data_IF_385633364718
#
_entry.id   IF_385633364718
#
_cell.length_a   1.000
_cell.length_b   1.000
_cell.length_c   1.000
_cell.angle_alpha   90.00
_cell.angle_beta   90.00
_cell.angle_gamma   90.00
#
_symmetry.space_group_name_H-M   'P 1'
#
loop_
_entity.id
_entity.type
_entity.pdbx_description
1 polymer ?
#
# COMPACT_ATOMS: atom_id res chain seq x y z
N UNK A 1 -1.23 -49.58 -11.45
CA UNK A 1 0.40 -48.46 -12.39
C UNK A 1 -0.05 -47.63 -11.50
N UNK A 2 1.18 -46.40 -10.94
CA UNK A 2 1.16 -45.20 -10.61
C UNK A 2 1.12 -44.01 -11.78
N UNK A 3 -0.60 -43.51 -11.29
CA UNK A 3 -0.33 -42.32 -12.25
C UNK A 3 0.53 -41.19 -11.60
N UNK A 4 1.49 -40.61 -12.70
CA UNK A 4 2.13 -39.80 -12.27
C UNK A 4 1.01 -38.83 -12.16
N UNK A 5 1.04 -38.27 -11.45
CA UNK A 5 0.19 -36.80 -11.16
C UNK A 5 1.07 -35.68 -11.60
N UNK A 6 1.00 -34.73 -12.32
CA UNK A 6 1.43 -33.71 -12.63
C UNK A 6 1.51 -33.16 -11.63
N UNK A 7 2.29 -32.65 -10.65
CA UNK A 7 2.38 -31.71 -9.71
C UNK A 7 2.80 -30.54 -9.86
N UNK A 8 2.06 -29.37 -9.72
CA UNK A 8 2.54 -27.73 -10.22
C UNK A 8 3.38 -27.19 -8.53
N UNK A 9 4.55 -27.41 -9.17
CA UNK A 9 5.90 -26.98 -7.96
C UNK A 9 5.74 -25.70 -8.10
N UNK A 10 4.92 -24.75 -9.24
CA UNK A 10 5.05 -23.10 -9.06
C UNK A 10 4.16 -23.10 -10.15
N UNK A 11 3.39 -21.74 -10.09
CA UNK A 11 2.80 -20.49 -10.46
C UNK A 11 2.97 -19.11 -10.77
N UNK A 12 3.81 -19.33 -11.90
CA UNK A 12 3.95 -17.46 -12.08
C UNK A 12 3.16 -16.99 -12.88
N UNK A 13 2.62 -15.56 -12.19
CA UNK A 13 1.99 -14.29 -13.38
C UNK A 13 3.09 -12.94 -12.72
N UNK A 14 3.69 -12.69 -14.32
CA UNK A 14 4.32 -11.71 -14.02
C UNK A 14 5.65 -12.24 -13.11
N UNK A 15 5.71 -11.12 -12.13
CA UNK A 15 6.89 -11.20 -11.59
C UNK A 15 6.38 -12.06 -10.32
N UNK A 16 5.21 -12.50 -9.85
CA UNK A 16 4.99 -13.50 -8.64
C UNK A 16 4.69 -14.77 -8.87
N UNK A 17 5.25 -14.87 -8.08
CA UNK A 17 5.46 -16.90 -8.27
C UNK A 17 4.88 -17.64 -6.62
N UNK A 18 3.82 -18.28 -6.82
CA UNK A 18 3.11 -19.34 -6.19
C UNK A 18 3.87 -20.18 -6.28
N UNK A 19 4.04 -21.24 -4.66
CA UNK A 19 4.56 -22.13 -4.91
C UNK A 19 3.40 -23.58 -4.66
N UNK A 20 3.81 -24.48 -5.50
CA UNK A 20 3.24 -25.96 -6.22
C UNK A 20 1.91 -25.77 -4.74
N UNK A 21 2.23 -25.89 -3.43
CA UNK A 21 1.32 -26.26 -2.23
C UNK A 21 0.38 -25.42 -2.09
N UNK A 22 0.77 -24.13 -1.99
CA UNK A 22 -0.31 -23.08 -2.08
C UNK A 22 -1.28 -22.85 -3.39
N UNK A 23 -0.74 -23.33 -4.25
CA UNK A 23 -1.72 -23.08 -5.89
C UNK A 23 -3.20 -23.46 -5.85
N UNK A 24 -3.37 -24.84 -4.92
CA UNK A 24 -4.93 -25.33 -5.15
C UNK A 24 -5.86 -24.38 -3.48
N UNK A 25 -5.16 -23.75 -2.76
CA UNK A 25 -5.58 -23.43 -1.70
C UNK A 25 -5.92 -21.86 -2.05
N UNK A 26 -5.15 -21.10 -2.92
CA UNK A 26 -5.37 -20.07 -3.12
C UNK A 26 -6.74 -19.66 -4.34
N UNK A 27 -6.44 -20.97 -5.17
CA UNK A 27 -7.28 -21.09 -6.00
C UNK A 27 -9.08 -21.63 -5.40
N UNK A 28 -8.47 -22.32 -4.17
CA UNK A 28 -10.75 -22.30 -4.00
C UNK A 28 -11.09 -21.39 -3.01
N UNK A 29 -9.63 -20.48 -2.25
CA UNK A 29 -10.28 -19.36 -2.19
C UNK A 29 -10.56 -18.58 -3.19
N UNK A 30 -9.90 -18.65 -3.81
CA UNK A 30 -10.30 -17.32 -4.90
C UNK A 30 -11.47 -17.90 -5.68
N UNK A 31 -12.10 -18.86 -5.68
CA UNK A 31 -13.43 -19.14 -6.62
C UNK A 31 -14.02 -19.11 -5.12
N UNK A 32 -13.96 -19.27 -3.73
CA UNK A 32 -15.22 -19.29 -2.94
C UNK A 32 -15.65 -17.57 -2.99
N UNK A 33 -14.62 -16.90 -2.82
CA UNK A 33 -15.00 -15.59 -3.22
C UNK A 33 -15.52 -14.91 -4.33
N UNK A 34 -14.86 -14.97 -5.34
CA UNK A 34 -15.17 -14.51 -6.87
C UNK A 34 -16.54 -15.15 -6.78
N UNK A 35 -16.75 -16.22 -7.34
CA UNK A 35 -17.70 -16.93 -7.57
C UNK A 35 -19.69 -16.25 -7.02
N UNK A 36 -18.59 -15.24 -6.13
CA UNK A 36 -20.31 -14.71 -5.72
C UNK A 36 -21.00 -13.71 -6.94
N UNK A 37 -20.01 -13.44 -7.74
CA UNK A 37 -20.45 -12.38 -8.49
C UNK A 37 -20.07 -12.72 -9.82
N UNK A 38 -21.78 -12.29 -10.13
CA UNK A 38 -22.60 -12.63 -11.56
C UNK A 38 -21.32 -12.64 -12.58
N UNK A 39 -20.54 -11.27 -12.73
CA UNK A 39 -19.69 -10.76 -14.12
C UNK A 39 -18.35 -12.07 -13.44
N UNK A 40 -18.10 -12.48 -12.86
CA UNK A 40 -16.94 -13.15 -12.48
C UNK A 40 -17.28 -14.66 -13.14
N UNK A 41 -18.51 -15.24 -12.71
CA UNK A 41 -18.88 -16.44 -13.20
C UNK A 41 -19.17 -16.15 -15.12
N UNK A 42 -19.84 -14.79 -15.71
CA UNK A 42 -19.38 -14.07 -17.00
C UNK A 42 -18.06 -14.89 -17.28
N UNK A 43 -17.48 -14.32 -17.15
CA UNK A 43 -15.41 -14.46 -17.23
C UNK A 43 -14.93 -15.99 -17.29
N UNK A 44 -15.59 -16.66 -16.24
CA UNK A 44 -14.79 -18.01 -16.39
C UNK A 44 -15.60 -18.81 -17.22
N UNK A 45 -17.27 -18.52 -17.39
CA UNK A 45 -17.69 -19.04 -18.24
C UNK A 45 -17.07 -18.48 -19.67
N UNK A 46 -16.42 -17.63 -20.28
CA UNK A 46 -16.10 -17.41 -21.58
C UNK A 46 -14.88 -18.47 -21.75
N UNK A 47 -14.04 -18.74 -20.54
CA UNK A 47 -13.05 -19.76 -20.91
C UNK A 47 -13.68 -21.03 -21.20
N UNK A 48 -13.33 -21.44 -22.75
CA UNK A 48 -14.01 -22.71 -22.97
C UNK A 48 -13.20 -24.12 -22.39
N UNK A 49 -11.71 -24.10 -22.40
CA UNK A 49 -10.74 -24.59 -22.67
C UNK A 49 -9.58 -24.67 -22.05
N UNK A 50 -8.97 -25.08 -21.63
CA UNK A 50 -7.69 -25.26 -20.77
C UNK A 50 -6.99 -26.89 -20.44
N UNK A 51 -5.85 -26.56 -21.45
CA UNK A 51 -5.15 -27.41 -21.65
C UNK A 51 -3.89 -27.30 -21.43
N UNK A 52 -3.43 -28.34 -20.56
CA UNK A 52 -1.91 -27.92 -19.65
C UNK A 52 -1.41 -29.18 -20.43
N UNK A 53 -0.12 -29.19 -21.40
CA UNK A 53 0.87 -30.18 -21.62
C UNK A 53 2.08 -29.63 -20.90
N UNK A 54 3.24 -30.69 -20.68
CA UNK A 54 4.48 -30.37 -20.43
C UNK A 54 5.47 -29.12 -21.07
N UNK A 55 4.51 -28.51 -22.50
CA UNK A 55 5.55 -27.66 -23.20
C UNK A 55 4.49 -26.68 -23.30
N UNK A 56 3.38 -26.37 -23.16
CA UNK A 56 2.60 -25.02 -23.12
C UNK A 56 0.99 -25.31 -22.58
N UNK A 57 0.48 -24.03 -21.94
CA UNK A 57 -0.81 -24.17 -21.76
C UNK A 57 -1.72 -23.26 -22.97
N UNK A 58 -2.29 -24.11 -23.39
CA UNK A 58 -3.49 -23.77 -24.11
C UNK A 58 -4.79 -23.25 -23.82
N UNK A 59 -4.95 -22.18 -23.93
CA UNK A 59 -6.19 -21.19 -23.59
C UNK A 59 -6.98 -20.69 -24.36
N UNK A 60 -8.03 -21.57 -24.81
CA UNK A 60 -9.26 -21.39 -25.67
C UNK A 60 -10.18 -20.29 -25.46
N UNK A 61 -10.31 -18.90 -25.76
CA UNK A 61 -11.13 -17.85 -25.08
C UNK A 61 -11.89 -17.07 -26.35
N UNK A 62 -13.10 -16.91 -26.15
CA UNK A 62 -13.46 -15.32 -27.13
C UNK A 62 -13.32 -14.17 -26.44
N UNK A 63 -12.32 -13.84 -27.59
CA UNK A 63 -12.05 -12.17 -27.35
C UNK A 63 -12.85 -11.57 -27.52
N UNK A 64 -13.89 -10.32 -27.15
CA UNK A 64 -14.10 -9.30 -27.14
C UNK A 64 -13.20 -8.54 -26.69
N UNK A 65 -12.20 -7.90 -27.93
CA UNK A 65 -11.32 -6.64 -27.52
C UNK A 65 -11.66 -5.65 -26.89
N UNK A 66 -12.96 -4.80 -26.78
CA UNK A 66 -13.99 -3.79 -26.69
C UNK A 66 -14.34 -4.02 -25.09
N UNK A 67 -15.14 -5.65 -25.04
CA UNK A 67 -15.22 -5.80 -23.41
C UNK A 67 -13.94 -5.97 -22.63
N UNK A 68 -12.60 -6.14 -23.06
CA UNK A 68 -11.49 -6.65 -22.38
C UNK A 68 -10.85 -4.65 -22.06
N UNK A 69 -11.31 -4.27 -22.74
CA UNK A 69 -10.30 -2.71 -22.54
C UNK A 69 -11.52 -2.14 -21.56
N UNK A 70 -12.85 -2.49 -21.95
CA UNK A 70 -13.57 -2.04 -20.96
C UNK A 70 -13.65 -2.55 -19.77
N UNK A 71 -13.35 -3.87 -19.55
CA UNK A 71 -13.66 -4.30 -18.33
C UNK A 71 -11.76 -3.75 -17.86
N UNK A 72 -10.83 -3.28 -17.95
CA UNK A 72 -9.57 -2.88 -17.28
C UNK A 72 -10.15 -1.66 -16.41
N UNK A 73 -10.80 -0.73 -17.24
CA UNK A 73 -11.37 0.76 -16.76
C UNK A 73 -12.29 0.33 -15.74
N UNK A 74 -13.75 -0.44 -16.11
CA UNK A 74 -14.48 -0.71 -14.95
C UNK A 74 -13.74 -1.57 -13.99
N UNK A 75 -12.64 -2.46 -14.49
CA UNK A 75 -12.95 -3.91 -13.71
C UNK A 75 -12.18 -3.02 -11.92
N UNK A 76 -11.60 -2.09 -12.10
CA UNK A 76 -11.23 -1.16 -11.14
C UNK A 76 -12.39 -0.57 -10.45
N UNK A 77 -12.93 -0.36 -11.18
CA UNK A 77 -13.84 0.68 -10.65
C UNK A 77 -15.01 0.10 -10.29
N UNK A 78 -15.38 -1.62 -10.21
CA UNK A 78 -16.56 -2.42 -10.19
C UNK A 78 -16.28 -3.02 -8.22
N UNK A 79 -14.76 -2.80 -8.31
CA UNK A 79 -14.28 -3.68 -6.98
C UNK A 79 -14.44 -2.70 -5.57
N UNK A 80 -14.66 -1.36 -6.56
CA UNK A 80 -15.12 0.15 -5.34
C UNK A 80 -16.33 0.56 -5.46
N UNK A 81 -17.17 0.73 -4.15
CA UNK A 81 -18.55 1.53 -4.38
C UNK A 81 -18.71 2.87 -4.59
N UNK A 82 -20.03 3.07 -5.35
CA UNK A 82 -19.98 4.64 -5.76
C UNK A 82 -19.70 5.50 -4.16
N UNK A 83 -19.99 5.29 -3.55
CA UNK A 83 -19.65 5.80 -1.71
C UNK A 83 -18.50 6.41 -1.34
N UNK A 84 -17.70 4.95 -2.04
CA UNK A 84 -16.16 5.03 -1.49
C UNK A 84 -15.21 5.67 -2.30
N UNK A 85 -15.98 5.73 -4.11
CA UNK A 85 -15.45 6.35 -4.76
C UNK A 85 -15.58 7.50 -4.88
N UNK A 86 -16.51 8.56 -4.37
CA UNK A 86 -17.35 9.33 -3.74
C UNK A 86 -16.12 10.28 -2.76
N UNK A 87 -15.93 9.51 -1.55
CA UNK A 87 -15.20 9.43 -0.48
C UNK A 87 -13.87 9.84 -1.05
N UNK A 88 -13.35 9.12 -1.49
CA UNK A 88 -12.04 9.01 -2.79
C UNK A 88 -11.92 10.56 -3.12
N UNK A 89 -12.79 10.99 -3.99
CA UNK A 89 -12.41 12.02 -4.55
C UNK A 89 -12.80 12.84 -3.51
N UNK A 90 -13.56 13.01 -2.76
CA UNK A 90 -13.70 14.25 -1.89
C UNK A 90 -12.02 14.19 -0.92
N UNK A 91 -10.93 13.01 -0.92
CA UNK A 91 -10.02 13.32 -0.20
C UNK A 91 -8.57 13.46 -1.28
N UNK A 92 -9.10 13.52 -2.50
CA UNK A 92 -8.13 13.66 -3.71
C UNK A 92 -8.19 15.28 -4.20
N UNK A 93 -9.53 15.71 -3.67
CA UNK A 93 -9.69 17.38 -3.43
C UNK A 93 -8.94 18.00 -2.47
N UNK A 94 -9.39 17.71 -1.46
CA UNK A 94 -8.57 17.85 0.06
C UNK A 94 -6.93 17.98 0.32
N UNK A 95 -6.43 16.87 -0.65
CA UNK A 95 -5.36 16.32 -1.09
C UNK A 95 -4.73 18.04 -2.30
N UNK A 96 -5.24 18.08 -2.68
CA UNK A 96 -4.83 19.37 -3.65
C UNK A 96 -5.10 20.56 -3.07
N UNK A 97 -5.79 21.02 -2.25
CA UNK A 97 -5.92 21.83 -1.80
C UNK A 97 -4.77 21.59 -0.79
N UNK A 98 -4.64 20.71 -0.27
CA UNK A 98 -3.22 20.97 0.94
C UNK A 98 -1.86 21.08 0.35
N UNK A 99 -1.87 20.49 -0.62
CA UNK A 99 -0.53 21.19 -1.27
C UNK A 99 -0.72 22.19 -1.89
N UNK A 100 -1.87 22.87 -2.38
CA UNK A 100 -1.49 24.29 -2.80
C UNK A 100 -1.28 25.38 -1.61
N UNK A 101 -1.85 25.11 -0.41
CA UNK A 101 -1.83 25.96 0.70
C UNK A 101 -0.43 26.10 1.38
N UNK A 102 0.17 24.04 1.89
CA UNK A 102 1.48 24.25 1.73
C UNK A 102 2.73 24.96 1.06
N UNK A 103 1.87 24.96 -0.35
CA UNK A 103 3.22 25.67 -1.31
C UNK A 103 2.97 27.14 -1.22
N UNK A 104 2.30 27.77 -0.79
CA UNK A 104 2.05 29.47 -0.31
C UNK A 104 2.83 29.46 0.80
N UNK A 105 2.73 28.80 2.00
CA UNK A 105 3.25 28.85 3.41
C UNK A 105 4.49 28.96 3.11
N UNK A 106 5.63 28.07 2.29
CA UNK A 106 6.66 28.43 1.85
C UNK A 106 7.32 29.26 1.09
N UNK A 107 7.19 30.27 0.82
CA UNK A 107 7.81 31.45 0.20
C UNK A 107 7.81 31.37 -1.23
N UNK A 108 7.96 32.56 -2.39
CA UNK A 108 7.66 32.09 -4.04
C UNK A 108 8.48 32.08 -4.26
N UNK A 109 9.77 31.92 -3.71
CA UNK A 109 11.54 32.01 -4.01
C UNK A 109 12.05 30.78 -5.08
N UNK A 110 11.64 29.66 -4.58
CA UNK A 110 12.62 28.52 -5.29
C UNK A 110 12.06 28.12 -5.86
N UNK A 111 12.13 27.79 -7.65
CA UNK A 111 11.27 27.01 -8.53
C UNK A 111 11.61 25.62 -8.41
N UNK A 112 12.44 25.02 -7.50
CA UNK A 112 13.32 23.82 -7.83
C UNK A 112 13.43 23.18 -6.53
N UNK A 113 11.97 22.20 -6.49
CA UNK A 113 11.50 21.21 -4.97
C UNK A 113 11.45 21.73 -3.64
N UNK A 114 10.84 22.68 -3.33
CA UNK A 114 10.65 22.34 -2.26
C UNK A 114 10.32 21.01 -1.46
N UNK A 115 10.89 20.72 -0.11
CA UNK A 115 10.60 19.68 0.35
C UNK A 115 9.98 19.97 1.44
N UNK A 116 9.02 19.29 2.07
CA UNK A 116 8.20 19.28 3.02
C UNK A 116 7.90 18.17 4.35
N UNK A 117 7.78 18.32 5.39
CA UNK A 117 7.62 17.30 6.38
C UNK A 117 6.23 16.02 5.53
N UNK A 118 6.18 15.00 5.77
CA UNK A 118 5.12 13.80 5.63
C UNK A 118 4.13 14.17 6.61
N UNK A 119 4.73 14.27 8.13
CA UNK A 119 3.77 14.66 9.41
C UNK A 119 2.58 16.40 8.90
N UNK A 120 3.58 17.22 8.24
CA UNK A 120 2.46 18.31 7.93
C UNK A 120 1.30 17.78 7.24
N UNK A 121 1.10 17.23 5.92
CA UNK A 121 0.67 16.25 5.10
C UNK A 121 -0.48 16.11 5.97
N UNK A 122 -0.25 14.75 6.39
CA UNK A 122 -0.62 13.87 7.56
C UNK A 122 -1.67 14.63 8.12
N UNK A 123 -1.05 15.96 8.89
CA UNK A 123 -1.78 16.51 9.39
C UNK A 123 -3.08 16.86 8.78
N UNK A 124 -2.55 18.11 8.17
CA UNK A 124 -4.24 18.40 7.21
C UNK A 124 -5.32 17.41 6.78
N UNK A 125 -4.68 15.67 6.20
CA UNK A 125 -5.77 14.92 5.79
C UNK A 125 -6.45 14.05 6.62
N UNK A 126 -5.23 14.12 8.14
CA UNK A 126 -6.46 13.51 9.10
C UNK A 126 -7.20 14.64 9.71
N UNK A 127 -7.19 15.82 9.61
CA UNK A 127 -8.22 16.80 10.32
C UNK A 127 -9.57 17.05 9.41
N UNK A 128 -9.32 16.63 8.35
CA UNK A 128 -10.44 16.44 7.56
C UNK A 128 -11.36 15.01 7.54
N UNK A 129 -10.84 13.89 7.62
CA UNK A 129 -10.87 12.64 8.23
C UNK A 129 -11.80 13.02 9.63
N UNK A 130 -10.87 13.50 10.79
CA UNK A 130 -11.70 13.91 11.67
C UNK A 130 -12.91 14.33 11.66
N UNK A 131 -12.85 15.17 10.84
CA UNK A 131 -14.20 16.32 10.60
C UNK A 131 -15.38 15.46 9.97
N UNK A 132 -14.84 15.01 9.15
CA UNK A 132 -16.22 13.67 8.36
C UNK A 132 -16.27 12.60 9.78
N UNK A 133 -15.65 12.15 10.02
CA UNK A 133 -15.95 10.91 10.72
C UNK A 133 -17.02 11.91 11.89
N UNK A 134 -17.32 12.44 12.24
CA UNK A 134 -18.16 13.53 13.17
C UNK A 134 -19.11 13.96 13.00
N UNK A 135 -19.35 13.75 11.46
CA UNK A 135 -20.84 14.49 10.94
C UNK A 135 -22.21 13.83 10.76
N UNK A 136 -21.87 12.56 11.62
CA UNK A 136 -23.24 11.96 12.40
C UNK A 136 -22.84 10.50 12.51
N UNK A 137 -23.28 10.01 13.01
CA UNK A 137 -23.48 8.66 14.30
C UNK A 137 -23.04 7.71 13.06
N UNK A 138 -23.77 7.67 12.03
CA UNK A 138 -23.12 6.59 10.99
C UNK A 138 -22.30 6.73 10.20
N UNK A 139 -21.32 7.58 10.64
CA UNK A 139 -19.93 8.34 9.45
C UNK A 139 -18.78 6.97 9.97
N UNK A 140 -18.16 6.06 9.44
CA UNK A 140 -16.76 5.46 9.70
C UNK A 140 -15.48 6.13 9.82
N UNK A 141 -14.93 5.96 10.43
CA UNK A 141 -13.48 6.61 10.98
C UNK A 141 -12.58 5.76 10.25
N UNK A 142 -13.06 4.55 9.73
CA UNK A 142 -11.83 3.25 9.15
C UNK A 142 -12.29 3.90 7.96
N UNK A 143 -13.27 4.08 7.57
CA UNK A 143 -14.07 4.14 6.17
C UNK A 143 -13.26 5.85 5.82
N UNK A 144 -12.78 6.95 6.32
CA UNK A 144 -12.01 8.08 6.07
C UNK A 144 -10.61 7.43 6.40
N UNK A 145 -10.43 6.59 7.12
CA UNK A 145 -8.99 6.62 6.72
C UNK A 145 -8.35 5.62 5.80
N UNK A 146 -9.16 4.66 5.15
CA UNK A 146 -9.02 3.53 4.18
C UNK A 146 -9.07 4.86 3.16
N UNK A 147 -9.77 5.54 2.59
CA UNK A 147 -9.38 6.26 1.77
C UNK A 147 -8.47 7.53 1.75
N UNK A 148 -8.14 8.07 3.17
CA UNK A 148 -7.12 9.11 3.02
C UNK A 148 -5.74 8.24 2.76
N UNK A 149 -6.06 7.01 3.30
CA UNK A 149 -4.85 6.33 2.75
C UNK A 149 -4.14 5.91 1.54
N UNK A 150 -5.54 5.47 1.05
CA UNK A 150 -5.14 5.41 -0.71
C UNK A 150 -4.35 6.68 -1.36
N UNK A 151 -5.40 7.39 -1.52
CA UNK A 151 -4.80 8.74 -1.78
C UNK A 151 -3.41 9.49 -1.67
N UNK A 152 -3.08 9.29 -0.56
CA UNK A 152 -1.54 9.15 0.01
C UNK A 152 -0.83 8.82 -0.66
N UNK A 153 -0.90 7.06 -0.55
CA UNK A 153 -0.22 5.86 -1.26
C UNK A 153 0.06 6.13 -2.67
N UNK A 154 -1.26 6.43 -3.72
CA UNK A 154 -0.81 6.92 -4.58
C UNK A 154 -0.31 7.97 -5.30
N UNK A 155 -0.36 8.81 -4.40
CA UNK A 155 -0.10 10.45 -5.12
C UNK A 155 1.99 10.42 -4.36
N UNK A 156 2.25 9.70 -3.31
CA UNK A 156 3.53 9.71 -2.71
C UNK A 156 4.26 8.64 -3.85
N UNK A 157 3.44 7.42 -4.17
CA UNK A 157 3.79 5.97 -4.80
C UNK A 157 3.90 6.73 -6.77
N UNK A 158 3.85 7.74 -6.76
CA UNK A 158 3.79 8.57 -8.14
C UNK A 158 2.63 7.39 -8.82
N UNK A 159 1.71 6.71 -8.64
CA UNK A 159 0.81 5.97 -9.12
C UNK A 159 -0.39 7.08 -10.01
N UNK A 160 -1.14 6.50 -10.66
CA UNK A 160 -2.01 7.23 -11.60
C UNK A 160 -3.79 6.37 -10.99
N UNK A 161 -4.23 7.07 -10.85
CA UNK A 161 -5.49 7.11 -10.45
C UNK A 161 -6.49 7.09 -10.98
N UNK A 162 -6.24 7.68 -12.55
CA UNK A 162 -7.22 8.55 -13.37
C UNK A 162 -8.37 7.10 -13.81
N UNK A 163 -7.99 6.11 -13.83
CA UNK A 163 -8.69 4.87 -14.30
C UNK A 163 -10.31 4.68 -13.53
N UNK A 164 -9.57 4.94 -11.97
CA UNK A 164 -11.05 4.68 -10.96
C UNK A 164 -11.43 6.21 -10.62
N UNK A 165 -10.78 7.36 -10.45
CA UNK A 165 -11.47 8.78 -10.31
C UNK A 165 -11.82 9.82 -11.27
N UNK A 166 -11.67 9.09 -12.54
CA UNK A 166 -11.33 10.27 -13.60
C UNK A 166 -10.14 11.03 -13.80
N UNK A 167 -10.00 11.64 -14.84
CA UNK A 167 -8.68 13.10 -14.87
C UNK A 167 -8.99 14.11 -14.24
N UNK A 168 -8.07 14.44 -13.14
CA UNK A 168 -8.32 15.51 -12.49
C UNK A 168 -8.57 16.89 -13.33
N UNK A 169 -9.26 18.08 -13.44
CA UNK A 169 -8.35 19.36 -13.99
C UNK A 169 -7.00 19.44 -14.12
N UNK A 170 -6.86 20.31 -15.26
CA UNK A 170 -5.29 20.52 -15.32
C UNK A 170 -4.80 20.94 -14.76
N UNK A 171 -5.30 22.57 -13.99
CA UNK A 171 -4.87 22.79 -12.75
C UNK A 171 -4.36 22.17 -11.85
N UNK A 172 -5.04 21.30 -11.31
CA UNK A 172 -5.23 19.88 -10.05
C UNK A 172 -3.87 19.30 -10.43
N UNK A 173 -3.75 18.92 -12.07
CA UNK A 173 -2.92 17.89 -12.37
C UNK A 173 -1.09 18.59 -12.17
N UNK A 174 -1.14 19.82 -12.71
CA UNK A 174 -0.18 20.67 -12.33
C UNK A 174 0.33 20.60 -11.11
N UNK A 175 -0.41 20.83 -10.10
CA UNK A 175 -0.50 21.07 -8.42
C UNK A 175 0.09 19.67 -8.20
N UNK A 176 -0.54 18.54 -8.74
CA UNK A 176 0.30 18.07 -7.80
C UNK A 176 1.67 17.04 -8.33
N UNK A 177 1.71 17.54 -9.57
CA UNK A 177 2.86 17.47 -10.44
C UNK A 177 4.31 17.95 -9.41
N UNK A 178 4.03 18.84 -9.32
CA UNK A 178 4.76 20.44 -9.22
C UNK A 178 4.83 21.03 -7.67
N UNK A 179 3.87 20.30 -6.74
CA UNK A 179 4.00 20.30 -5.36
C UNK A 179 5.01 19.98 -4.91
N UNK A 180 5.02 20.14 -3.35
CA UNK A 180 6.51 20.20 -2.58
C UNK A 180 6.81 18.26 -2.78
N UNK A 181 7.98 17.88 -1.99
CA UNK A 181 8.21 16.39 -2.45
C UNK A 181 8.50 16.54 -0.77
N UNK A 182 7.67 15.51 -0.69
CA UNK A 182 7.00 15.30 1.12
C UNK A 182 8.07 14.07 1.49
N UNK A 183 9.17 14.22 2.81
CA UNK A 183 9.84 13.69 3.09
C UNK A 183 9.78 13.05 4.46
N UNK A 184 9.88 11.87 4.95
CA UNK A 184 10.14 11.23 6.26
C UNK A 184 11.22 10.98 6.72
N UNK A 185 11.46 11.55 7.90
CA UNK A 185 12.85 11.52 8.53
C UNK A 185 13.91 11.84 7.22
N UNK A 186 13.55 13.46 6.57
CA UNK A 186 14.22 14.33 5.99
C UNK A 186 14.39 13.27 4.52
N UNK A 187 13.96 11.89 4.11
CA UNK A 187 14.17 11.28 3.49
C UNK A 187 12.33 11.04 2.03
N UNK A 188 12.61 11.06 0.98
CA UNK A 188 11.55 11.30 0.16
C UNK A 188 10.55 9.44 -0.29
N UNK A 189 11.64 8.48 -0.46
CA UNK A 189 11.37 7.48 -0.53
C UNK A 189 11.25 6.64 0.96
N UNK A 190 11.52 6.93 1.98
CA UNK A 190 11.08 6.76 3.12
C UNK A 190 9.55 7.14 3.55
N UNK A 191 8.87 8.29 2.87
CA UNK A 191 7.79 8.72 3.03
C UNK A 191 6.98 7.48 2.26
N UNK A 192 7.49 7.28 1.08
CA UNK A 192 6.86 6.71 -0.10
C UNK A 192 6.46 4.75 0.82
N UNK A 193 7.88 4.20 1.25
CA UNK A 193 7.48 3.02 1.54
C UNK A 193 6.24 3.12 3.07
N UNK A 194 6.35 3.89 3.80
CA UNK A 194 5.60 4.19 5.28
C UNK A 194 4.14 4.42 4.18
N UNK A 195 3.42 5.49 3.60
CA UNK A 195 2.28 5.30 2.69
C UNK A 195 1.73 4.48 2.40
N UNK A 196 3.06 3.60 1.56
CA UNK A 196 2.24 2.60 0.87
C UNK A 196 2.16 1.43 1.73
N UNK A 197 3.09 1.26 2.56
CA UNK A 197 2.31 0.24 3.28
C UNK A 197 1.44 0.14 4.47
N UNK A 198 1.22 1.41 4.61
CA UNK A 198 0.16 1.85 5.70
C UNK A 198 -1.14 1.88 4.63
N UNK A 199 -1.18 2.08 3.57
CA UNK A 199 -2.47 1.59 2.58
C UNK A 199 -2.63 0.18 2.89
N UNK A 200 -1.74 -0.57 2.15
CA UNK A 200 -1.57 -1.89 1.87
C UNK A 200 -2.50 -2.64 3.65
N UNK A 201 -1.50 -2.31 4.75
CA UNK A 201 -2.32 -3.07 5.76
C UNK A 201 -3.71 -2.41 5.92
N UNK A 202 -4.59 -0.99 5.39
CA UNK A 202 -5.83 -0.75 6.00
C UNK A 202 -6.59 -1.20 4.85
N UNK A 203 -6.24 -1.31 3.80
CA UNK A 203 -6.90 -2.36 2.60
C UNK A 203 -7.04 -3.79 2.76
N UNK A 204 -6.36 -4.61 3.61
CA UNK A 204 -6.69 -5.90 4.01
C UNK A 204 -6.98 -6.38 4.82
N UNK A 205 -7.56 -5.38 5.66
CA UNK A 205 -8.34 -5.88 6.81
C UNK A 205 -7.54 -7.29 7.56
N UNK A 206 -8.34 -7.72 8.86
CA UNK A 206 -7.72 -8.97 9.86
C UNK A 206 -7.54 -9.90 8.37
N UNK A 207 -7.92 -10.33 7.68
CA UNK A 207 -7.45 -11.10 6.38
C UNK A 207 -6.18 -11.61 6.22
N UNK A 208 -5.16 -10.71 6.44
CA UNK A 208 -3.82 -9.87 5.98
C UNK A 208 -2.95 -9.63 6.90
N UNK A 209 -3.15 -10.14 8.28
CA UNK A 209 -1.87 -9.59 9.24
C UNK A 209 -0.66 -9.77 8.49
N UNK A 210 -0.69 -10.51 7.50
CA UNK A 210 1.12 -10.55 7.09
C UNK A 210 0.84 -10.33 5.20
N UNK A 211 0.13 -9.52 4.99
CA UNK A 211 0.37 -8.51 3.70
C UNK A 211 1.41 -7.87 3.51
N UNK A 212 2.67 -8.54 3.39
CA UNK A 212 3.24 -8.16 2.00
C UNK A 212 4.88 -6.82 2.17
N UNK A 213 5.00 -6.91 3.50
CA UNK A 213 5.97 -6.22 3.85
C UNK A 213 7.57 -6.88 2.92
N UNK A 214 6.96 -8.29 2.37
CA UNK A 214 8.24 -8.85 1.76
C UNK A 214 8.47 -8.13 0.00
N UNK A 215 7.53 -7.65 -0.06
CA UNK A 215 7.16 -6.95 -1.58
C UNK A 215 8.00 -5.68 -1.75
N UNK A 216 9.27 -5.99 -1.92
CA UNK A 216 10.33 -4.86 -2.57
C UNK A 216 12.02 -6.13 -2.43
N UNK A 217 12.10 -5.48 -1.32
CA UNK A 217 13.93 -5.41 -0.74
C UNK A 217 14.63 -6.87 -1.14
N UNK A 218 13.96 -8.02 -1.62
CA UNK A 218 14.92 -9.34 -1.46
C UNK A 218 15.23 -9.28 -3.24
N UNK A 219 14.26 -8.83 -3.89
CA UNK A 219 13.91 -8.55 -5.67
C UNK A 219 14.89 -7.84 -5.74
N UNK A 220 15.27 -6.31 -5.01
CA UNK A 220 15.82 -5.25 -6.15
C UNK A 220 17.11 -5.76 -5.15
N UNK A 221 17.51 -6.48 -4.57
CA UNK A 221 19.07 -6.89 -4.25
C UNK A 221 19.77 -7.47 -5.36
N UNK A 222 19.41 -7.94 -6.69
CA UNK A 222 19.68 -8.14 -7.81
C UNK A 222 20.32 -7.44 -8.61
N UNK A 223 20.13 -6.11 -8.82
CA UNK A 223 20.39 -5.32 -10.11
C UNK A 223 20.28 -3.79 -9.24
N UNK A 224 19.94 -3.57 -7.64
CA UNK A 224 20.20 -1.84 -7.30
C UNK A 224 20.92 -2.06 -5.82
N UNK A 225 20.64 -0.68 -5.14
CA UNK A 225 21.17 0.15 -4.28
C UNK A 225 21.70 -0.79 -3.12
N UNK A 226 20.73 -2.36 -2.96
CA UNK A 226 20.90 -3.18 -2.04
C UNK A 226 19.80 -2.71 -1.11
N UNK A 227 19.99 -3.83 0.13
CA UNK A 227 18.63 -3.73 0.98
C UNK A 227 18.98 -2.95 2.14
N UNK A 228 17.76 -2.60 2.81
CA UNK A 228 18.14 -0.87 3.18
C UNK A 228 16.60 -1.42 4.76
N UNK A 229 17.64 -1.75 6.15
CA UNK A 229 17.20 -1.34 7.29
C UNK A 229 16.14 -0.15 7.45
N UNK A 230 16.39 0.60 6.82
CA UNK A 230 16.22 2.40 7.50
C UNK A 230 14.53 1.94 6.34
N UNK A 231 14.39 1.20 5.50
CA UNK A 231 13.04 1.26 4.59
C UNK A 231 12.30 0.44 5.21
N UNK A 232 12.64 -1.13 5.31
CA UNK A 232 11.89 -2.11 5.95
C UNK A 232 11.69 -1.16 7.41
N UNK A 233 12.10 -0.29 8.47
CA UNK A 233 11.99 0.34 9.76
C UNK A 233 10.40 1.26 8.80
N UNK A 234 10.49 2.06 7.68
CA UNK A 234 10.01 2.70 7.19
C UNK A 234 8.31 2.26 6.96
N UNK A 235 8.49 0.80 6.10
CA UNK A 235 7.72 -0.21 6.29
C UNK A 235 6.54 -0.74 6.95
N UNK A 236 7.25 -1.14 8.08
CA UNK A 236 6.82 -1.53 9.88
C UNK A 236 6.27 -0.41 10.53
N UNK A 237 6.68 0.39 10.26
CA UNK A 237 5.70 1.60 10.75
C UNK A 237 4.65 1.90 10.06
N UNK A 238 5.01 1.95 8.55
CA UNK A 238 3.82 1.73 7.90
C UNK A 238 2.89 0.75 8.26
N UNK A 239 2.66 -0.22 7.82
CA UNK A 239 1.67 -1.47 8.49
C UNK A 239 1.23 -1.01 9.85
N UNK A 240 2.28 -1.02 10.96
CA UNK A 240 1.28 -0.78 12.23
C UNK A 240 0.50 0.49 12.22
N UNK A 241 0.46 1.67 11.38
CA UNK A 241 0.03 2.79 10.99
C UNK A 241 -0.90 2.31 10.54
N UNK A 242 -1.20 1.75 9.44
CA UNK A 242 -2.52 0.99 8.59
C UNK A 242 -3.50 0.34 9.09
N UNK A 243 -2.22 -0.88 9.84
CA UNK A 243 -3.82 -2.18 11.11
C UNK A 243 -4.17 -0.57 12.34
N UNK A 244 -3.51 -0.14 12.73
CA UNK A 244 -4.83 0.74 13.88
C UNK A 244 -5.65 1.96 13.20
N UNK A 245 -4.87 2.34 11.81
CA UNK A 245 -6.01 3.10 10.96
C UNK A 245 -7.66 2.41 10.71
N UNK A 246 -7.65 0.65 10.91
CA UNK A 246 -8.51 0.17 10.22
C UNK A 246 -8.98 -0.98 11.74
N UNK A 247 -8.14 -1.02 12.93
CA UNK A 247 -8.73 -1.98 13.79
C UNK A 247 -9.92 -2.13 14.57
N UNK A 248 -10.32 -1.48 14.90
CA UNK A 248 -12.07 -0.31 15.33
C UNK A 248 -12.28 0.90 15.06
N UNK A 249 -13.57 0.74 15.33
CA UNK A 249 -13.55 2.41 15.21
C UNK A 249 -13.12 3.44 15.79
N UNK A 250 -13.24 3.00 17.11
CA UNK A 250 -12.45 3.54 18.46
C UNK A 250 -10.97 3.80 17.92
N UNK A 251 -10.60 2.72 17.41
CA UNK A 251 -8.46 2.80 16.94
C UNK A 251 -8.56 3.89 15.91
N UNK A 252 -9.45 3.93 15.11
CA UNK A 252 -9.30 4.55 13.61
C UNK A 252 -9.66 5.60 13.92
N UNK A 253 -10.63 6.50 14.94
CA UNK A 253 -10.76 7.77 15.36
C UNK A 253 -10.35 8.19 16.51
N UNK A 254 -8.85 7.55 17.00
CA UNK A 254 -8.20 7.75 18.08
C UNK A 254 -6.99 8.06 17.40
N UNK A 255 -6.31 7.30 16.76
CA UNK A 255 -5.65 7.94 15.55
C UNK A 255 -5.95 9.50 14.37
N UNK A 256 -7.07 9.11 14.15
CA UNK A 256 -7.43 10.83 13.69
C UNK A 256 -7.45 11.87 14.67
N UNK A 257 -7.77 11.59 16.01
CA UNK A 257 -7.20 12.81 16.98
C UNK A 257 -5.87 12.97 17.25
N UNK A 258 -5.25 12.07 17.42
CA UNK A 258 -3.69 11.74 17.66
C UNK A 258 -3.34 12.63 16.36
N UNK A 259 -3.64 12.27 14.94
CA UNK A 259 -2.76 12.39 13.73
C UNK A 259 -3.02 13.80 13.04
N UNK A 260 -4.43 14.24 13.57
CA UNK A 260 -5.19 15.86 13.36
C UNK A 260 -3.84 17.15 14.18
N UNK A 261 -3.55 16.68 15.30
CA UNK A 261 -2.54 17.67 15.93
C UNK A 261 -0.32 17.23 16.00
N UNK A 262 -0.63 16.01 15.09
CA UNK A 262 0.86 15.59 14.50
C UNK A 262 1.75 17.11 14.51
N UNK A 263 2.83 16.83 14.87
CA UNK A 263 4.15 18.06 14.49
C UNK A 263 5.41 17.20 14.54
N UNK A 264 5.77 16.09 14.99
CA UNK A 264 6.63 15.50 15.26
C UNK A 264 6.69 14.39 14.68
N UNK A 265 7.54 13.85 13.79
CA UNK A 265 7.95 12.48 13.25
C UNK A 265 8.31 11.05 13.96
N UNK A 266 8.91 11.83 15.11
CA UNK A 266 8.95 10.92 16.11
C UNK A 266 8.08 10.20 16.95
N UNK A 267 6.71 10.62 17.14
CA UNK A 267 5.47 10.22 17.28
C UNK A 267 4.98 8.67 16.45
N UNK A 268 5.25 8.57 15.12
CA UNK A 268 5.12 7.68 14.09
C UNK A 268 6.07 6.60 13.55
N UNK A 269 7.43 7.13 14.16
CA UNK A 269 8.40 6.58 12.79
C UNK A 269 9.48 6.93 13.70
N UNK A 270 9.87 6.01 14.10
CA UNK A 270 11.72 5.71 14.82
C UNK A 270 13.14 6.20 14.39
N UNK A 271 13.66 6.92 15.23
CA UNK A 271 15.02 7.50 15.04
C UNK A 271 16.02 6.65 14.01
N UNK A 272 16.59 6.48 12.63
CA UNK A 272 17.06 5.63 12.08
C UNK A 272 18.41 5.58 12.01
N UNK A 273 19.01 6.30 13.32
CA UNK A 273 20.48 6.56 13.44
C UNK A 273 21.26 4.84 13.21
N UNK A 274 22.09 4.64 13.04
CA UNK A 274 22.65 3.81 13.24
C UNK A 274 21.92 2.25 12.57
N UNK A 275 21.00 2.40 11.62
CA UNK A 275 20.61 1.43 10.49
C UNK A 275 21.57 0.89 9.22
N UNK A 276 21.77 -0.32 9.38
CA UNK A 276 22.64 -0.57 8.10
C UNK A 276 21.61 -0.14 6.51
N UNK A 277 22.30 0.21 6.03
CA UNK A 277 21.53 0.30 4.24
C UNK A 277 22.76 0.35 3.18
N UNK A 278 22.07 0.03 2.09
CA UNK A 278 22.75 0.04 0.70
C UNK A 278 23.61 -1.93 0.48
N UNK A 279 23.10 -2.90 1.33
CA UNK A 279 23.57 -3.99 1.30
C UNK A 279 23.19 -4.51 0.28
N UNK A 280 24.20 -5.47 -0.71
CA UNK A 280 23.95 -6.26 -1.19
C UNK A 280 24.05 -7.55 -1.06
N UNK A 281 23.48 -8.17 -2.06
CA UNK A 281 23.08 -9.58 -1.36
C UNK A 281 24.11 -10.48 -0.87
N UNK A 282 25.24 -10.48 -1.42
CA UNK A 282 26.47 -11.15 -0.63
C UNK A 282 26.51 -10.68 0.71
N UNK A 283 26.85 -9.34 0.86
CA UNK A 283 27.00 -8.71 1.91
C UNK A 283 25.99 -9.04 3.30
N UNK A 284 24.69 -8.89 3.04
CA UNK A 284 23.66 -9.11 3.31
C UNK A 284 23.13 -10.59 4.33
N UNK A 285 23.86 -11.48 3.09
CA UNK A 285 23.89 -13.08 3.31
C UNK A 285 25.40 -13.16 4.53
N UNK A 286 26.61 -12.42 4.08
CA UNK A 286 27.56 -12.71 5.35
C UNK A 286 27.12 -12.48 6.52
N UNK A 287 26.36 -10.91 6.63
CA UNK A 287 25.62 -10.32 8.07
C UNK A 287 24.58 -10.48 8.80
N UNK A 288 23.80 -11.26 7.71
CA UNK A 288 22.34 -11.39 8.47
C UNK A 288 22.07 -12.73 8.45
N UNK A 289 22.34 -12.97 7.26
CA UNK A 289 22.09 -15.19 6.65
C UNK A 289 21.00 -14.58 6.01
N UNK A 290 20.61 -15.78 5.96
CA UNK A 290 18.78 -15.55 5.36
C UNK A 290 17.55 -14.74 6.39
N UNK A 291 16.43 -14.32 6.30
CA UNK A 291 15.17 -14.23 6.35
C UNK A 291 14.87 -14.65 7.70
N UNK A 292 15.44 -16.10 8.30
CA UNK A 292 15.50 -16.97 9.25
C UNK A 292 16.63 -16.86 10.51
N UNK A 293 17.46 -16.72 9.63
CA UNK A 293 19.25 -16.62 10.53
C UNK A 293 18.58 -15.52 11.88
N UNK A 294 19.09 -16.38 12.82
CA UNK A 294 18.84 -15.48 14.22
C UNK A 294 19.66 -14.40 14.44
N UNK A 295 20.79 -13.47 13.39
CA UNK A 295 21.54 -12.28 12.60
C UNK A 295 20.43 -11.55 12.62
N UNK A 296 19.51 -11.61 11.72
CA UNK A 296 18.54 -10.73 10.85
C UNK A 296 17.52 -10.75 11.97
N UNK A 297 16.49 -11.66 12.66
CA UNK A 297 15.76 -11.60 13.71
C UNK A 297 16.16 -10.95 14.46
N UNK A 298 17.22 -10.73 15.44
CA UNK A 298 17.94 -9.71 15.82
C UNK A 298 17.52 -8.10 15.56
N UNK A 299 17.91 -8.18 14.54
CA UNK A 299 17.09 -7.02 13.63
C UNK A 299 16.26 -6.26 13.62
N UNK A 300 15.37 -7.00 13.08
CA UNK A 300 13.74 -7.11 13.24
C UNK A 300 13.13 -7.00 14.44
N UNK A 301 13.81 -7.69 15.61
CA UNK A 301 13.58 -7.51 16.88
C UNK A 301 13.21 -6.28 17.36
N UNK A 302 14.73 -5.51 16.79
CA UNK A 302 14.88 -4.38 17.52
C UNK A 302 14.65 -3.17 16.98
N UNK A 303 13.95 -2.67 14.97
CA UNK A 303 13.10 -2.58 14.74
C UNK A 303 11.36 -2.23 15.40
N UNK A 304 11.07 -3.70 15.28
CA UNK A 304 9.95 -3.50 16.07
C UNK A 304 10.06 -3.09 17.40
N UNK A 305 11.19 -3.19 18.32
CA UNK A 305 11.25 -2.58 19.83
C UNK A 305 11.38 -1.14 19.50
N UNK A 306 11.62 -0.62 18.44
CA UNK A 306 11.96 1.06 18.12
C UNK A 306 10.45 1.78 17.79
N UNK A 307 9.74 1.09 16.85
CA UNK A 307 8.32 1.21 16.13
C UNK A 307 7.86 1.57 17.65
N UNK A 308 7.42 0.30 18.32
CA UNK A 308 6.63 -0.01 19.63
C UNK A 308 7.05 1.33 20.74
N UNK A 309 8.00 1.60 20.82
CA UNK A 309 8.47 2.55 21.69
C UNK A 309 8.10 4.31 20.78
N UNK A 310 7.60 4.47 19.22
CA UNK A 310 6.92 5.41 19.19
C UNK A 310 5.70 5.68 19.98
N UNK A 311 5.45 7.33 20.09
CA UNK A 311 4.40 7.74 21.16
C UNK A 311 2.60 7.14 20.65
N UNK A 312 2.40 7.02 19.03
CA UNK A 312 1.75 6.48 18.85
C UNK A 312 1.47 5.05 18.88
N UNK A 313 2.28 4.49 19.13
CA UNK A 313 2.01 2.96 19.03
C UNK A 313 2.02 2.32 20.21
N UNK A 314 2.49 3.42 21.22
CA UNK A 314 2.42 3.02 22.72
C UNK A 314 0.89 3.07 23.39
N UNK A 315 0.37 3.08 22.92
CA UNK A 315 -1.05 3.54 23.56
C UNK A 315 -2.12 2.60 22.46
N UNK A 316 -1.44 1.18 22.04
CA UNK A 316 -2.35 0.21 21.97
C UNK A 316 -3.15 -0.48 23.29
N UNK A 317 -2.86 -0.07 24.22
CA UNK A 317 -3.75 -0.96 25.43
C UNK A 317 -5.31 -0.25 25.86
#
# INVERSE_FOLDING_TARGET
MPQNLLAIEQVRFGSLSIPGWAVQPVWDFSQQYLSQFEEYQQLINAVQNIQITPEQLVLTYTADWEAIEQLKDRGLTLLVSDAERSRIQLYRRHLVESINDLSKQNGTNDQHGRQASLSRLLQEMFQFALKRSSLSDQASAIDENKALLFVLAMHLGGRNIDGILGKPAVEQAVLLKNGPKFTLRKRVDLAQHFSISAFIAAAAGDGLAQATGLFKEVSDSKGGSGFSFADLAADQAGVEFGTMAVASETSAHSLQVHMARITNEDDYMPKLSSLPEGLQEATFKRQYGTTEDARYTRMQNELDRRIDNCRLYRDKG
#
